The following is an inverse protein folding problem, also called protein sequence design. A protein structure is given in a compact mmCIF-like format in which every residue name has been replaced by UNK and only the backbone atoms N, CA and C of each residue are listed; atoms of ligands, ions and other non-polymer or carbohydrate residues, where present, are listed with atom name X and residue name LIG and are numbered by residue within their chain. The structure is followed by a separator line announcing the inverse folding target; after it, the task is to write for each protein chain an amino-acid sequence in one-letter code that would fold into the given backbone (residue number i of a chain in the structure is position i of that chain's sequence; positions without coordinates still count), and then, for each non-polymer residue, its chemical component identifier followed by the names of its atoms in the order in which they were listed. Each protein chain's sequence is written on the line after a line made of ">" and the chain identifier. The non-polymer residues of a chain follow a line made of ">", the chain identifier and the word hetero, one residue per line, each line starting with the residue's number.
data_IF_262814754811
#
_entry.id   IF_262814754811
#
_cell.length_a   1.000
_cell.length_b   1.000
_cell.length_c   1.000
_cell.angle_alpha   90.00
_cell.angle_beta   90.00
_cell.angle_gamma   90.00
#
_symmetry.space_group_name_H-M   'P 1'
#
loop_
_entity.id
_entity.type
_entity.pdbx_description
1 polymer ?
#
# COMPACT_ATOMS: atom_id res chain seq x y z
N UNK A 1 17.79 -11.46 -35.38
CA UNK A 1 18.03 -10.05 -35.32
C UNK A 1 16.16 -9.40 -35.70
N UNK A 2 16.56 -8.11 -34.61
CA UNK A 2 15.82 -6.77 -34.72
C UNK A 2 14.20 -7.45 -34.44
N UNK A 3 13.46 -6.54 -33.23
CA UNK A 3 14.21 -5.36 -32.60
C UNK A 3 13.61 -5.72 -31.40
N UNK A 4 14.55 -5.53 -30.24
CA UNK A 4 15.08 -4.16 -29.87
C UNK A 4 14.28 -2.74 -30.45
N UNK A 5 13.63 -2.12 -29.18
CA UNK A 5 13.46 -1.15 -29.02
C UNK A 5 11.90 -1.12 -28.22
N UNK A 6 12.09 -1.24 -26.58
CA UNK A 6 10.74 -0.46 -26.11
C UNK A 6 10.03 -1.58 -24.99
N UNK A 7 10.36 -3.00 -25.26
CA UNK A 7 9.82 -4.44 -24.88
C UNK A 7 9.60 -4.65 -23.73
N UNK A 8 11.07 -4.33 -23.13
CA UNK A 8 11.35 -4.15 -22.12
C UNK A 8 12.34 -3.38 -21.75
N UNK A 9 12.22 -2.12 -20.00
CA UNK A 9 13.73 -0.97 -20.92
C UNK A 9 15.18 -1.79 -20.35
N UNK A 10 15.03 -2.85 -20.95
CA UNK A 10 16.79 -3.76 -20.56
C UNK A 10 16.91 -3.98 -19.57
N UNK A 11 16.15 -3.17 -18.55
CA UNK A 11 16.79 -2.85 -16.77
C UNK A 11 16.03 -3.88 -16.22
N UNK A 12 16.98 -5.31 -15.90
CA UNK A 12 16.50 -5.97 -14.77
C UNK A 12 16.35 -5.70 -13.37
N UNK A 13 15.68 -6.59 -12.58
CA UNK A 13 14.86 -6.21 -11.55
C UNK A 13 16.26 -5.37 -10.37
N UNK A 14 17.23 -6.07 -10.69
CA UNK A 14 18.51 -5.70 -10.13
C UNK A 14 19.14 -4.35 -9.86
N UNK A 15 18.93 -4.12 -11.96
CA UNK A 15 19.24 -2.65 -12.17
C UNK A 15 18.73 -1.78 -12.17
N UNK A 16 17.46 -1.87 -11.89
CA UNK A 16 15.87 -1.13 -11.31
C UNK A 16 16.32 -0.56 -10.26
N UNK A 17 16.76 -1.95 -9.01
CA UNK A 17 17.25 -1.18 -7.93
C UNK A 17 18.02 -0.54 -7.79
N UNK A 18 19.40 -0.76 -8.29
CA UNK A 18 20.39 -0.06 -8.23
C UNK A 18 20.23 1.30 -8.86
N UNK A 19 19.40 1.42 -10.18
CA UNK A 19 19.37 2.98 -10.46
C UNK A 19 18.43 3.28 -9.53
N UNK A 20 17.31 3.20 -9.14
CA UNK A 20 16.37 3.81 -8.00
C UNK A 20 17.16 4.01 -7.06
N UNK A 21 17.67 3.76 -6.43
CA UNK A 21 18.57 3.65 -5.10
C UNK A 21 19.88 4.81 -5.74
N UNK A 22 20.66 4.79 -6.66
CA UNK A 22 21.40 5.71 -7.05
C UNK A 22 20.44 7.11 -6.97
N UNK A 23 19.13 6.88 -7.79
CA UNK A 23 18.55 8.30 -7.55
C UNK A 23 18.06 8.73 -6.58
N UNK A 24 17.25 8.08 -5.85
CA UNK A 24 16.90 7.97 -4.38
C UNK A 24 17.88 8.99 -3.43
N UNK A 25 19.15 8.31 -3.88
CA UNK A 25 20.16 8.90 -2.54
C UNK A 25 20.81 10.20 -3.32
N UNK A 26 20.46 10.45 -4.42
CA UNK A 26 20.68 12.05 -4.99
C UNK A 26 20.17 12.69 -4.71
N UNK A 27 18.71 12.41 -5.05
CA UNK A 27 17.34 13.48 -4.96
C UNK A 27 17.17 13.85 -3.44
N UNK A 28 17.46 12.71 -2.28
CA UNK A 28 16.87 12.76 -1.07
C UNK A 28 17.93 12.60 0.13
N UNK A 29 19.44 12.27 -0.37
CA UNK A 29 20.07 11.74 0.56
C UNK A 29 20.84 13.36 1.23
N UNK A 30 21.17 13.97 2.28
CA UNK A 30 22.10 15.10 2.28
C UNK A 30 23.42 14.37 3.25
N UNK A 31 24.37 14.70 2.04
CA UNK A 31 25.64 14.45 2.60
C UNK A 31 26.34 15.36 3.55
N UNK A 32 26.05 16.38 4.00
CA UNK A 32 26.34 17.57 4.86
C UNK A 32 26.05 16.97 6.16
N UNK A 33 25.21 15.35 6.41
CA UNK A 33 24.78 15.15 7.37
C UNK A 33 24.45 13.54 7.44
N UNK A 34 25.28 12.78 7.53
CA UNK A 34 25.38 11.41 7.19
C UNK A 34 24.28 10.82 8.13
N UNK A 35 24.50 11.28 9.76
CA UNK A 35 23.39 10.29 10.44
C UNK A 35 22.33 11.04 11.27
N UNK A 36 21.51 11.12 9.93
CA UNK A 36 20.07 11.65 9.81
C UNK A 36 19.56 10.68 9.84
N UNK A 37 17.95 10.82 10.55
CA UNK A 37 16.56 10.15 10.66
C UNK A 37 16.19 10.09 9.36
N UNK A 38 16.49 11.07 8.45
CA UNK A 38 16.02 11.18 7.01
C UNK A 38 17.08 10.15 6.49
N UNK A 39 18.44 10.53 6.57
CA UNK A 39 19.10 9.49 5.99
C UNK A 39 18.83 7.79 6.19
N UNK A 40 18.10 7.96 7.26
CA UNK A 40 17.99 6.87 7.97
C UNK A 40 16.68 5.97 7.34
N UNK A 41 15.62 6.91 7.38
CA UNK A 41 14.45 6.50 6.87
C UNK A 41 14.77 6.15 4.96
N UNK A 42 15.51 7.04 4.68
CA UNK A 42 15.81 6.18 3.07
C UNK A 42 16.39 5.42 2.93
N UNK A 43 17.54 4.78 3.90
CA UNK A 43 18.08 3.77 3.85
C UNK A 43 17.35 2.40 4.22
N UNK A 44 16.32 2.60 5.37
CA UNK A 44 15.07 1.55 5.66
C UNK A 44 14.01 1.23 4.85
N UNK A 45 13.94 2.51 3.59
CA UNK A 45 12.94 2.49 2.28
C UNK A 45 13.61 1.10 1.26
N UNK A 46 15.26 1.08 1.43
CA UNK A 46 15.81 0.42 0.56
C UNK A 46 16.37 -1.06 1.54
N UNK A 47 15.91 -1.34 2.89
CA UNK A 47 16.05 -2.00 3.53
C UNK A 47 15.02 -3.61 3.39
N UNK A 48 13.99 -3.02 2.67
CA UNK A 48 13.64 -4.17 2.57
C UNK A 48 13.53 -4.97 1.00
N UNK A 49 14.79 -4.11 0.20
CA UNK A 49 14.40 -4.42 -1.50
C UNK A 49 15.50 -5.68 -1.37
N UNK A 50 16.20 -5.84 -0.92
CA UNK A 50 17.07 -7.03 -1.34
C UNK A 50 16.22 -8.60 -0.80
N UNK A 51 15.17 -8.24 0.04
CA UNK A 51 14.31 -9.69 0.43
C UNK A 51 13.19 -9.44 -0.88
N UNK A 52 12.92 -8.71 -1.28
CA UNK A 52 11.68 -8.18 -2.44
C UNK A 52 12.21 -8.76 -3.42
N UNK A 53 14.00 -8.84 -3.77
CA UNK A 53 14.43 -9.37 -5.20
C UNK A 53 14.33 -10.77 -5.22
N UNK A 54 15.16 -11.33 -4.28
CA UNK A 54 14.60 -12.77 -3.92
C UNK A 54 13.49 -13.47 -4.33
N UNK A 55 12.50 -12.74 -3.99
CA UNK A 55 11.20 -13.28 -4.21
C UNK A 55 10.84 -13.23 -6.15
N UNK A 56 11.56 -11.80 -6.40
CA UNK A 56 10.69 -11.64 -8.03
C UNK A 56 11.61 -12.50 -8.73
N UNK A 57 10.84 -12.50 -9.65
CA UNK A 57 10.90 -13.79 -10.47
C UNK A 57 10.99 -15.30 -10.52
N UNK A 58 11.11 -15.90 -9.07
CA UNK A 58 11.53 -17.00 -8.70
C UNK A 58 10.20 -17.85 -8.41
N UNK A 59 8.95 -17.68 -8.87
CA UNK A 59 7.85 -18.47 -9.20
C UNK A 59 7.42 -19.28 -7.96
N UNK A 60 7.39 -20.53 -7.77
CA UNK A 60 7.22 -21.26 -6.77
C UNK A 60 8.29 -21.58 -5.69
N UNK A 61 9.44 -21.29 -5.99
CA UNK A 61 10.83 -21.58 -5.41
C UNK A 61 10.98 -20.04 -4.52
N UNK A 62 10.33 -19.70 -3.62
CA UNK A 62 10.28 -18.78 -2.91
C UNK A 62 11.27 -18.79 -1.54
N UNK A 63 12.39 -18.63 -1.62
CA UNK A 63 13.60 -19.18 -0.45
C UNK A 63 12.66 -18.23 0.88
N UNK A 64 12.33 -19.09 2.12
CA UNK A 64 11.82 -18.69 3.47
C UNK A 64 12.94 -17.60 3.35
N UNK A 65 14.20 -17.72 3.42
CA UNK A 65 14.84 -16.40 4.25
C UNK A 65 14.66 -14.85 3.56
N UNK A 66 14.34 -14.69 2.37
CA UNK A 66 13.86 -13.66 2.11
C UNK A 66 12.97 -13.37 2.64
N UNK A 67 11.67 -14.27 2.81
CA UNK A 67 10.60 -13.41 4.14
C UNK A 67 11.13 -12.88 5.43
N UNK A 68 12.27 -13.96 6.05
CA UNK A 68 12.90 -13.68 7.21
C UNK A 68 13.34 -11.81 7.27
N UNK A 69 14.27 -11.20 5.83
CA UNK A 69 14.59 -10.37 5.66
C UNK A 69 13.41 -9.31 5.72
N UNK A 70 12.12 -9.68 4.96
CA UNK A 70 11.31 -8.70 4.89
C UNK A 70 10.55 -8.34 6.60
N UNK A 71 10.34 -9.60 7.41
CA UNK A 71 9.82 -9.65 8.73
C UNK A 71 10.74 -8.67 9.02
N UNK A 72 12.09 -8.58 9.06
CA UNK A 72 13.21 -8.18 9.87
C UNK A 72 12.95 -6.04 9.23
N UNK A 73 13.00 -6.20 8.12
CA UNK A 73 12.68 -4.67 7.48
C UNK A 73 11.54 -4.02 7.81
N UNK A 74 10.54 -4.62 7.70
CA UNK A 74 9.18 -4.34 8.62
C UNK A 74 9.13 -3.69 9.77
N UNK A 75 10.14 -4.92 10.51
CA UNK A 75 10.12 -5.08 12.11
C UNK A 75 10.85 -3.65 12.31
N UNK A 76 12.26 -3.08 11.66
CA UNK A 76 12.24 -1.30 11.74
C UNK A 76 11.69 -0.71 11.25
N UNK A 77 11.24 -0.62 10.19
CA UNK A 77 9.63 0.35 9.59
C UNK A 77 9.04 0.76 11.10
N UNK A 78 8.52 -0.73 11.32
CA UNK A 78 7.57 -0.75 12.39
C UNK A 78 8.04 -0.07 13.93
N UNK A 79 9.09 -0.47 14.25
CA UNK A 79 9.54 0.46 15.45
C UNK A 79 9.95 2.03 15.24
N UNK A 80 10.47 2.39 13.78
CA UNK A 80 10.22 3.71 13.34
C UNK A 80 9.32 4.53 13.19
N UNK A 81 8.04 3.80 13.16
CA UNK A 81 6.51 4.66 13.29
C UNK A 81 6.43 4.88 14.97
N UNK A 82 6.92 4.26 15.67
CA UNK A 82 6.19 4.47 16.86
C UNK A 82 7.58 5.56 17.56
N UNK A 83 8.86 5.43 17.17
CA UNK A 83 10.09 6.32 17.40
C UNK A 83 9.19 7.55 16.99
N UNK A 84 8.60 7.58 15.87
CA UNK A 84 7.75 8.98 15.60
C UNK A 84 7.28 9.72 15.87
N UNK A 85 6.62 8.88 16.78
CA UNK A 85 5.41 9.85 17.87
C UNK A 85 6.49 10.64 18.98
N UNK A 86 7.62 9.74 19.05
CA UNK A 86 8.12 10.73 20.43
C UNK A 86 8.96 11.89 19.74
N UNK A 87 9.23 12.29 18.54
CA UNK A 87 9.64 13.15 17.64
C UNK A 87 9.11 14.80 17.91
N UNK A 88 9.23 15.97 18.57
CA UNK A 88 9.04 16.88 18.59
C UNK A 88 9.21 17.79 17.73
N UNK A 89 10.89 17.70 17.65
CA UNK A 89 10.94 18.68 16.23
C UNK A 89 11.88 17.40 14.99
N UNK A 90 11.16 17.91 13.77
CA UNK A 90 11.61 17.31 12.61
C UNK A 90 12.59 17.47 11.53
N UNK A 91 13.85 17.29 11.43
CA UNK A 91 14.01 17.99 10.17
C UNK A 91 13.59 17.67 8.67
N UNK A 92 13.06 18.56 8.00
CA UNK A 92 12.33 18.33 6.67
C UNK A 92 13.12 17.52 6.05
N UNK A 93 12.40 16.53 5.20
CA UNK A 93 13.11 15.82 3.95
C UNK A 93 13.40 16.97 2.47
N UNK A 94 14.06 17.77 2.46
CA UNK A 94 14.35 18.54 1.42
C UNK A 94 15.10 17.77 0.64
N UNK A 95 14.26 18.03 -0.69
CA UNK A 95 14.90 17.54 -1.98
C UNK A 95 16.17 18.11 -2.19
N UNK A 96 17.08 17.51 -3.00
CA UNK A 96 18.58 17.54 -3.64
C UNK A 96 18.00 18.97 -5.19
N UNK A 97 16.90 18.22 -5.85
CA UNK A 97 16.13 19.03 -7.09
C UNK A 97 15.04 20.15 -6.81
N UNK A 98 15.12 21.13 -7.35
CA UNK A 98 13.99 22.18 -7.31
C UNK A 98 12.93 21.53 -8.12
N UNK A 99 11.13 22.36 -7.42
CA UNK A 99 9.90 21.93 -7.82
C UNK A 99 9.81 21.01 -9.75
N UNK A 100 10.79 22.57 -10.27
CA UNK A 100 10.13 22.04 -11.97
C UNK A 100 10.98 20.66 -12.11
N UNK A 101 12.45 20.58 -11.89
CA UNK A 101 13.01 19.20 -11.76
C UNK A 101 12.14 17.91 -11.45
N UNK A 102 11.51 18.14 -9.86
CA UNK A 102 11.11 17.33 -9.87
C UNK A 102 9.37 16.93 -10.10
N UNK A 103 9.29 17.82 -11.26
CA UNK A 103 7.91 17.59 -11.49
C UNK A 103 7.82 17.24 -13.07
N UNK A 104 8.85 17.44 -13.52
CA UNK A 104 9.82 16.89 -14.77
C UNK A 104 9.86 14.97 -14.66
N UNK A 105 10.59 15.05 -13.55
CA UNK A 105 11.33 13.39 -13.15
C UNK A 105 9.72 12.94 -13.38
N UNK A 106 8.55 13.20 -12.23
CA UNK A 106 7.56 12.35 -11.57
C UNK A 106 6.79 12.50 -12.65
N UNK A 107 6.61 13.14 -13.90
CA UNK A 107 6.09 12.88 -15.32
C UNK A 107 6.46 12.16 -16.10
N UNK A 108 7.93 11.98 -16.22
CA UNK A 108 8.59 11.08 -16.89
C UNK A 108 8.64 9.96 -15.89
N UNK A 109 8.78 9.47 -15.53
CA UNK A 109 8.74 8.38 -14.14
C UNK A 109 7.46 7.70 -14.68
N UNK A 110 6.00 8.43 -14.39
CA UNK A 110 4.70 8.20 -14.38
C UNK A 110 4.53 7.64 -15.89
N UNK A 111 4.88 8.75 -16.74
CA UNK A 111 4.85 8.10 -18.42
C UNK A 111 5.48 7.04 -18.18
N UNK A 112 6.53 6.46 -17.99
CA UNK A 112 7.25 5.25 -18.35
C UNK A 112 6.51 3.96 -17.49
N UNK A 113 5.97 4.12 -16.14
CA UNK A 113 5.29 3.39 -15.62
C UNK A 113 3.86 2.92 -16.23
N UNK A 114 3.39 3.71 -16.49
CA UNK A 114 2.03 3.32 -17.42
C UNK A 114 2.03 3.29 -18.58
N UNK A 115 3.43 3.53 -19.57
CA UNK A 115 3.58 2.61 -20.88
C UNK A 115 4.44 1.18 -20.07
N UNK A 116 4.98 0.81 -19.63
CA UNK A 116 5.37 -0.46 -18.63
C UNK A 116 4.03 -1.19 -18.34
N UNK A 117 3.58 -0.59 -18.11
CA UNK A 117 2.05 -1.52 -17.92
C UNK A 117 0.82 -1.66 -19.20
N UNK A 118 1.20 -0.98 -20.17
CA UNK A 118 0.45 -1.51 -21.09
C UNK A 118 1.01 -2.73 -21.89
N UNK A 119 2.80 -2.03 -21.76
CA UNK A 119 3.87 -2.92 -22.62
C UNK A 119 4.08 -4.54 -22.07
N UNK A 120 3.42 -4.38 -21.03
CA UNK A 120 3.91 -5.56 -20.08
C UNK A 120 3.77 -6.66 -19.98
N UNK A 121 3.88 -8.06 -20.87
CA UNK A 121 2.82 -9.15 -20.57
C UNK A 121 2.09 -9.75 -19.78
N UNK A 122 1.54 -10.43 -19.72
CA UNK A 122 0.00 -10.27 -19.10
C UNK A 122 0.98 -11.32 -17.57
N UNK A 123 1.31 -12.73 -18.35
CA UNK A 123 2.18 -13.31 -17.25
C UNK A 123 3.24 -13.14 -16.63
N UNK A 124 3.94 -12.10 -17.58
CA UNK A 124 5.13 -11.16 -16.80
C UNK A 124 4.80 -10.50 -15.66
N UNK A 125 3.66 -9.72 -15.45
CA UNK A 125 3.11 -9.24 -14.40
C UNK A 125 2.72 -9.61 -12.89
N UNK A 126 2.53 -11.37 -13.17
CA UNK A 126 2.15 -11.46 -11.99
C UNK A 126 3.69 -12.57 -11.64
N UNK A 127 4.32 -12.57 -12.44
CA UNK A 127 5.51 -13.39 -11.80
C UNK A 127 6.34 -12.44 -11.18
N UNK A 128 6.51 -10.77 -11.38
CA UNK A 128 6.90 -9.83 -11.13
C UNK A 128 6.67 -9.86 -9.71
N UNK A 129 5.26 -10.10 -9.32
CA UNK A 129 5.30 -9.84 -7.75
C UNK A 129 4.82 -10.50 -6.81
N UNK A 130 5.68 -10.76 -5.55
CA UNK A 130 5.68 -11.33 -5.10
C UNK A 130 4.87 -11.84 -4.24
N UNK A 131 3.77 -10.06 -4.13
CA UNK A 131 2.50 -10.55 -3.18
C UNK A 131 1.46 -10.83 -4.23
N UNK A 132 1.51 -11.41 -5.50
CA UNK A 132 0.27 -12.26 -6.11
C UNK A 132 0.09 -13.45 -5.17
N UNK A 133 -1.51 -13.31 -4.83
CA UNK A 133 -1.56 -14.75 -4.68
C UNK A 133 -1.31 -15.93 -5.21
N UNK A 134 -0.88 -16.92 -4.75
CA UNK A 134 -0.86 -17.97 -5.29
C UNK A 134 -1.99 -19.05 -5.51
N UNK A 135 -2.18 -19.28 -6.79
CA UNK A 135 -3.35 -19.90 -7.36
C UNK A 135 -4.31 -18.90 -7.37
N UNK A 136 -4.31 -17.54 -8.33
CA UNK A 136 -5.39 -17.44 -9.13
C UNK A 136 -6.15 -18.39 -9.34
N UNK A 137 -7.23 -19.11 -9.09
CA UNK A 137 -8.15 -19.12 -10.02
C UNK A 137 -8.63 -18.36 -11.49
N UNK A 138 -7.57 -18.70 -12.18
CA UNK A 138 -8.18 -18.66 -13.69
C UNK A 138 -9.35 -19.01 -14.11
N UNK A 139 -10.59 -18.47 -14.10
CA UNK A 139 -12.06 -19.39 -14.31
C UNK A 139 -11.69 -20.17 -15.39
N UNK A 140 -12.11 -21.33 -15.77
CA UNK A 140 -11.92 -22.21 -17.06
C UNK A 140 -12.28 -21.48 -17.67
N UNK A 141 -11.86 -21.11 -19.30
CA UNK A 141 -12.04 -20.69 -20.61
C UNK A 141 -13.55 -21.12 -20.88
N UNK A 142 -14.53 -19.99 -21.02
CA UNK A 142 -15.96 -20.04 -21.22
C UNK A 142 -15.69 -21.20 -22.53
N UNK A 143 -16.70 -22.46 -22.56
CA UNK A 143 -16.76 -23.87 -23.18
C UNK A 143 -15.75 -25.05 -22.81
N UNK A 144 -15.40 -25.16 -21.69
CA UNK A 144 -14.61 -25.96 -21.61
C UNK A 144 -15.18 -27.10 -20.83
N UNK A 145 -16.34 -26.36 -20.87
CA UNK A 145 -17.46 -28.29 -19.88
C UNK A 145 -17.30 -29.38 -21.05
N UNK A 146 -17.21 -29.20 -22.38
CA UNK A 146 -17.61 -30.30 -23.30
C UNK A 146 -16.95 -30.50 -24.68
N UNK A 147 -16.81 -29.37 -25.30
CA UNK A 147 -16.29 -29.59 -26.44
C UNK A 147 -15.03 -30.14 -27.25
N UNK A 148 -14.39 -29.55 -26.53
CA UNK A 148 -12.46 -29.40 -27.17
C UNK A 148 -11.43 -29.96 -25.87
N UNK A 149 -11.87 -31.27 -25.84
CA UNK A 149 -10.59 -32.58 -25.31
C UNK A 149 -10.15 -32.55 -26.05
N UNK A 150 -10.02 -33.01 -27.12
CA UNK A 150 -8.97 -32.83 -27.85
C UNK A 150 -8.18 -31.65 -28.06
N UNK A 151 -8.33 -30.86 -28.13
CA UNK A 151 -7.82 -29.13 -28.64
C UNK A 151 -7.17 -29.21 -27.38
N UNK A 152 -7.95 -29.34 -25.94
CA UNK A 152 -6.92 -29.44 -24.80
C UNK A 152 -5.77 -30.35 -24.47
N UNK A 153 -5.91 -31.03 -24.98
CA UNK A 153 -4.77 -32.61 -24.99
C UNK A 153 -3.61 -31.65 -25.86
N UNK A 154 -4.16 -31.74 -27.01
CA UNK A 154 -3.11 -30.62 -28.38
C UNK A 154 -2.40 -29.24 -27.04
N UNK A 155 -2.59 -28.81 -26.75
CA UNK A 155 -2.29 -27.68 -26.20
C UNK A 155 -1.62 -27.89 -24.87
N UNK A 156 -1.80 -29.29 -24.57
CA UNK A 156 -0.92 -29.77 -23.32
C UNK A 156 0.13 -30.05 -23.37
N UNK A 157 0.60 -30.79 -25.17
CA UNK A 157 1.55 -31.01 -25.64
C UNK A 157 2.52 -30.17 -26.56
N UNK A 158 1.80 -28.90 -26.74
CA UNK A 158 1.98 -27.97 -27.75
C UNK A 158 1.30 -26.63 -27.11
N UNK A 159 1.94 -26.06 -26.61
CA UNK A 159 1.51 -24.28 -25.55
C UNK A 159 1.23 -23.52 -26.47
N UNK A 160 0.05 -23.09 -27.28
CA UNK A 160 0.12 -21.88 -27.66
C UNK A 160 0.68 -20.42 -27.12
N UNK A 161 2.06 -20.14 -28.45
CA UNK A 161 2.59 -18.72 -28.22
C UNK A 161 1.76 -18.06 -26.87
N UNK A 162 2.15 -17.41 -26.00
CA UNK A 162 1.53 -16.14 -24.98
C UNK A 162 1.05 -15.48 -25.88
N UNK A 163 1.33 -14.92 -26.89
CA UNK A 163 0.85 -13.75 -27.68
C UNK A 163 -0.88 -14.40 -28.48
N UNK A 164 -0.94 -15.45 -28.76
CA UNK A 164 -2.05 -16.06 -28.74
C UNK A 164 -3.14 -16.57 -27.89
N UNK A 165 -3.01 -16.06 -26.65
CA UNK A 165 -3.70 -16.78 -25.50
C UNK A 165 -4.61 -15.32 -25.48
N UNK A 166 -6.10 -15.47 -25.43
CA UNK A 166 -6.50 -14.61 -25.37
C UNK A 166 -6.94 -14.31 -23.90
N UNK A 167 -6.30 -13.49 -23.26
CA UNK A 167 -6.51 -12.74 -22.05
C UNK A 167 -7.35 -12.49 -21.33
N UNK A 168 -7.92 -12.76 -20.30
CA UNK A 168 -9.14 -13.26 -19.56
C UNK A 168 -9.87 -11.53 -18.86
N UNK A 169 -11.03 -11.13 -19.23
CA UNK A 169 -11.37 -9.68 -19.09
C UNK A 169 -11.16 -9.26 -17.49
N UNK A 170 -11.17 -10.01 -16.63
CA UNK A 170 -10.37 -9.81 -15.60
C UNK A 170 -9.31 -9.25 -14.83
N UNK A 171 -8.01 -9.94 -15.95
CA UNK A 171 -6.85 -9.40 -15.87
C UNK A 171 -6.55 -8.02 -16.27
N UNK A 172 -7.36 -7.81 -17.49
CA UNK A 172 -7.24 -6.46 -18.18
C UNK A 172 -7.69 -5.40 -17.28
N UNK A 173 -8.69 -5.42 -16.37
CA UNK A 173 -9.52 -4.50 -15.52
C UNK A 173 -8.84 -4.63 -14.62
N UNK A 174 -8.31 -5.37 -14.03
CA UNK A 174 -7.11 -5.22 -12.78
C UNK A 174 -5.90 -4.50 -12.80
N UNK A 175 -5.55 -4.55 -14.29
CA UNK A 175 -4.38 -3.70 -14.53
C UNK A 175 -4.69 -2.29 -15.32
N UNK A 176 -6.07 -1.89 -15.38
CA UNK A 176 -6.37 -0.48 -15.37
C UNK A 176 -6.77 -0.02 -14.28
N UNK A 177 -7.25 -1.18 -13.65
CA UNK A 177 -7.41 -0.36 -12.08
C UNK A 177 -6.38 -0.11 -11.31
N UNK A 178 -5.05 -0.77 -11.31
CA UNK A 178 -4.13 -0.75 -11.05
C UNK A 178 -3.48 0.46 -11.15
N UNK A 179 -3.45 0.91 -12.45
CA UNK A 179 -3.52 2.43 -13.44
C UNK A 179 -3.67 3.24 -12.91
N UNK A 180 -4.98 3.55 -12.71
CA UNK A 180 -5.89 4.31 -11.69
C UNK A 180 -5.69 4.44 -10.52
N UNK A 181 -5.20 3.83 -9.72
CA UNK A 181 -5.04 3.81 -8.45
C UNK A 181 -3.93 4.25 -8.27
N UNK A 182 -2.35 4.00 -9.13
CA UNK A 182 -1.38 4.99 -9.27
C UNK A 182 -1.49 5.60 -9.52
N UNK A 183 -2.50 6.51 -10.67
CA UNK A 183 -2.47 8.08 -10.77
C UNK A 183 -3.00 8.52 -9.58
N UNK A 184 -3.95 7.87 -9.18
CA UNK A 184 -5.10 8.30 -7.97
C UNK A 184 -4.21 8.70 -6.68
N UNK A 185 -3.61 7.62 -6.61
CA UNK A 185 -2.37 7.43 -5.35
C UNK A 185 -1.54 8.69 -5.74
N UNK A 186 -0.76 8.99 -6.96
CA UNK A 186 0.32 9.99 -7.11
C UNK A 186 -0.59 11.38 -6.77
N UNK A 187 -1.56 11.71 -7.38
CA UNK A 187 -2.28 12.93 -7.25
C UNK A 187 -2.89 13.18 -5.38
N UNK A 188 -3.10 12.33 -5.07
CA UNK A 188 -3.50 12.15 -3.70
C UNK A 188 -2.15 12.81 -2.72
N UNK A 189 -0.86 12.20 -2.93
CA UNK A 189 0.77 12.20 -2.30
C UNK A 189 0.78 14.10 -2.62
N UNK A 190 0.58 14.36 -3.81
CA UNK A 190 0.77 15.59 -4.14
C UNK A 190 -0.40 16.57 -3.26
N UNK A 191 -2.18 16.40 -3.56
CA UNK A 191 -2.40 17.15 -2.23
C UNK A 191 -2.36 16.98 -1.22
N UNK A 192 -2.47 15.84 -0.61
CA UNK A 192 -1.85 15.88 0.86
C UNK A 192 -0.53 16.59 1.51
N UNK A 193 0.55 16.90 0.48
CA UNK A 193 1.53 17.64 0.21
C UNK A 193 1.52 19.24 0.24
N UNK A 194 0.52 19.79 -0.55
CA UNK A 194 0.35 20.54 -0.90
C UNK A 194 -1.02 21.47 0.63
N UNK A 195 -1.74 20.79 0.05
CA UNK A 195 -3.23 21.24 1.77
C UNK A 195 -3.06 21.07 2.97
N UNK A 196 -2.52 19.92 3.49
CA UNK A 196 -1.92 19.33 4.80
C UNK A 196 -0.65 19.86 5.42
N UNK A 197 0.22 19.59 4.06
CA UNK A 197 1.73 20.03 4.79
C UNK A 197 1.82 21.18 4.47
N UNK A 198 1.11 21.77 3.81
CA UNK A 198 1.39 23.55 3.51
C UNK A 198 2.58 23.71 2.73
N UNK A 199 2.94 22.48 1.95
CA UNK A 199 4.04 22.47 1.15
C UNK A 199 4.24 21.52 -0.44
N UNK A 200 4.22 22.33 -1.20
CA UNK A 200 3.63 21.56 -2.45
C UNK A 200 5.19 20.96 -3.16
N UNK A 201 6.12 21.38 -2.88
CA UNK A 201 7.65 21.00 -2.65
C UNK A 201 7.76 19.24 -2.13
N UNK A 202 6.96 19.49 -0.76
CA UNK A 202 6.90 18.17 0.07
C UNK A 202 6.10 16.78 -0.84
N UNK A 203 4.70 17.49 -1.28
CA UNK A 203 3.91 16.87 -1.93
C UNK A 203 4.72 15.63 -2.91
N UNK A 204 5.35 16.81 -4.12
CA UNK A 204 5.57 16.55 -5.22
C UNK A 204 6.96 15.82 -4.82
N UNK A 205 7.89 15.42 -3.96
CA UNK A 205 9.00 14.83 -3.36
C UNK A 205 8.42 13.55 -2.59
N UNK A 206 7.23 13.32 -2.50
CA UNK A 206 6.44 12.19 -2.21
C UNK A 206 6.36 11.57 -2.91
N UNK A 207 5.28 12.29 -4.11
CA UNK A 207 5.20 11.40 -5.32
C UNK A 207 6.02 11.04 -6.17
N UNK A 208 7.27 11.94 -6.32
CA UNK A 208 8.79 10.81 -6.96
C UNK A 208 9.40 10.05 -6.48
N UNK A 209 9.61 10.25 -5.03
CA UNK A 209 10.54 9.22 -3.93
C UNK A 209 8.99 7.85 -4.35
N UNK A 210 7.80 7.74 -4.18
CA UNK A 210 6.61 6.39 -4.61
C UNK A 210 7.34 6.46 -6.34
N UNK A 211 6.67 7.07 -6.79
CA UNK A 211 7.08 6.84 -8.47
C UNK A 211 8.74 6.30 -9.14
N UNK A 212 10.22 6.60 -7.85
CA UNK A 212 10.99 6.03 -8.01
C UNK A 212 11.59 4.39 -7.32
N UNK A 213 10.08 4.51 -6.34
CA UNK A 213 10.35 3.41 -5.44
C UNK A 213 10.99 1.69 -6.38
N UNK A 214 11.54 0.87 -6.00
CA UNK A 214 11.94 -0.26 -6.69
C UNK A 214 10.22 -1.03 -6.26
N UNK A 215 9.84 -0.95 -5.30
CA UNK A 215 8.64 -1.64 -5.14
C UNK A 215 7.26 -1.22 -5.56
N UNK A 216 7.05 -0.07 -6.37
CA UNK A 216 6.35 0.10 -6.79
C UNK A 216 6.11 -0.30 -8.97
N UNK A 217 7.26 -0.34 -9.05
CA UNK A 217 8.03 -1.17 -10.40
C UNK A 217 7.43 -2.77 -9.89
N UNK A 218 8.16 -3.43 -9.24
CA UNK A 218 7.99 -4.66 -8.83
C UNK A 218 6.43 -5.22 -8.75
N UNK A 219 5.41 -4.40 -8.09
CA UNK A 219 4.19 -4.42 -8.14
C UNK A 219 3.34 -3.50 -8.98
N UNK A 220 3.83 -3.16 -10.12
CA UNK A 220 3.48 -2.34 -10.55
C UNK A 220 1.73 -2.61 -11.34
N UNK A 221 1.13 -3.74 -11.97
CA UNK A 221 0.22 -3.91 -11.80
C UNK A 221 -0.85 -4.59 -11.33
N UNK A 222 -0.27 -4.47 -9.85
CA UNK A 222 -0.99 -5.42 -8.16
C UNK A 222 -2.12 -4.07 -7.91
N UNK A 223 -3.10 -4.43 -8.20
CA UNK A 223 -4.28 -4.02 -7.95
C UNK A 223 -5.02 -4.40 -6.73
N UNK A 224 -4.67 -5.17 -6.33
CA UNK A 224 -4.81 -5.92 -5.16
C UNK A 224 -4.15 -4.63 -3.22
N UNK A 225 -3.11 -3.96 -3.94
CA UNK A 225 -2.05 -3.15 -2.72
C UNK A 225 -2.73 -1.77 -3.59
N UNK A 226 -2.42 -1.43 -4.54
CA UNK A 226 -2.75 -0.40 -5.02
C UNK A 226 -3.75 0.83 -4.64
N UNK A 227 -4.58 -0.26 -4.88
CA UNK A 227 -6.34 -0.02 -4.51
C UNK A 227 -6.44 0.84 -3.27
N UNK A 228 -6.51 -0.07 -2.31
CA UNK A 228 -6.70 0.29 -1.10
C UNK A 228 -5.51 1.44 -0.67
N UNK A 229 -4.38 1.04 -0.98
CA UNK A 229 -3.07 2.34 -0.97
C UNK A 229 -3.97 3.85 -1.07
N UNK A 230 -4.21 3.90 -2.86
CA UNK A 230 -4.71 5.16 -2.98
C UNK A 230 -6.07 5.73 -2.20
N UNK A 231 -6.67 4.81 -1.75
CA UNK A 231 -8.31 4.70 -1.33
C UNK A 231 -8.16 5.49 0.13
N UNK A 232 -6.93 4.86 0.81
CA UNK A 232 -6.05 5.22 2.39
C UNK A 232 -5.64 6.93 2.51
N UNK A 233 -5.17 7.05 1.02
CA UNK A 233 -4.27 8.07 0.88
C UNK A 233 -5.37 9.16 0.66
N UNK A 234 -5.90 8.97 -0.75
CA UNK A 234 -7.14 9.76 -0.80
C UNK A 234 -7.83 9.81 0.76
N UNK A 235 -8.46 9.60 1.32
CA UNK A 235 -8.81 9.17 3.14
C UNK A 235 -8.27 10.70 3.74
N UNK A 236 -7.16 10.51 3.90
CA UNK A 236 -5.62 11.36 4.21
C UNK A 236 -6.25 12.74 3.47
N UNK A 237 -6.59 12.76 2.29
CA UNK A 237 -6.29 13.85 1.73
C UNK A 237 -7.81 14.54 2.47
N UNK A 238 -8.65 13.77 2.51
CA UNK A 238 -10.18 14.74 2.82
C UNK A 238 -10.21 14.28 4.32
N UNK A 239 -9.63 13.95 4.94
CA UNK A 239 -9.79 14.12 6.12
C UNK A 239 -10.83 14.98 7.28
N UNK A 240 -11.00 16.14 7.44
CA UNK A 240 -12.11 16.95 7.66
C UNK A 240 -13.31 16.36 7.46
N UNK A 241 -13.49 15.40 6.57
CA UNK A 241 -14.75 15.19 6.51
C UNK A 241 -14.89 13.69 6.47
N UNK A 242 -15.08 13.08 8.25
CA UNK A 242 -15.81 11.73 8.44
C UNK A 242 -16.33 10.88 7.95
N UNK A 243 -17.58 11.26 7.23
CA UNK A 243 -17.94 10.40 6.32
C UNK A 243 -17.24 10.00 5.31
N UNK A 244 -16.96 11.08 4.53
CA UNK A 244 -16.14 10.89 3.20
C UNK A 244 -14.75 9.46 3.24
N UNK A 245 -14.05 9.76 4.87
CA UNK A 245 -13.05 9.08 5.06
C UNK A 245 -13.77 7.98 5.60
N UNK A 246 -14.53 7.61 5.87
CA UNK A 246 -15.25 6.68 6.63
C UNK A 246 -16.04 5.55 5.20
N UNK A 247 -15.96 6.01 4.37
CA UNK A 247 -16.56 5.31 2.79
C UNK A 247 -15.04 5.22 2.66
N UNK A 248 -14.24 5.68 2.24
CA UNK A 248 -13.04 5.56 1.50
C UNK A 248 -12.05 3.82 2.34
N UNK A 249 -11.71 4.53 3.58
CA UNK A 249 -11.37 3.67 4.62
C UNK A 249 -11.94 2.01 4.81
N UNK A 250 -13.41 2.48 4.43
CA UNK A 250 -14.41 0.82 4.56
C UNK A 250 -14.29 0.16 3.55
N UNK A 251 -14.12 1.14 2.03
CA UNK A 251 -13.93 0.36 0.58
C UNK A 251 -12.34 -0.40 0.64
N UNK A 252 -11.49 0.33 1.11
CA UNK A 252 -10.20 -0.22 1.55
C UNK A 252 -10.08 -1.36 2.05
N UNK A 253 -11.02 -1.39 3.48
CA UNK A 253 -10.86 -2.70 4.04
C UNK A 253 -12.08 -3.78 3.94
N UNK A 254 -12.97 -3.55 2.97
CA UNK A 254 -13.63 -4.32 1.84
C UNK A 254 -13.03 -4.94 0.94
N UNK A 255 -11.39 -4.36 0.45
CA UNK A 255 -11.12 -4.82 -0.46
C UNK A 255 -9.74 -5.57 -0.10
N UNK A 256 -9.39 -5.27 1.43
CA UNK A 256 -8.11 -5.74 1.99
C UNK A 256 -8.26 -5.75 3.62
N UNK A 257 -8.52 -7.17 4.04
CA UNK A 257 -8.35 -6.99 5.47
C UNK A 257 -7.53 -6.18 6.06
N UNK A 258 -6.08 -5.51 5.82
CA UNK A 258 -4.81 -5.69 6.21
C UNK A 258 -5.10 -4.07 7.24
N UNK A 259 -6.18 -3.48 6.35
CA UNK A 259 -6.79 -2.10 6.41
C UNK A 259 -8.09 -2.27 7.55
N UNK A 260 -8.91 -3.48 7.72
CA UNK A 260 -9.58 -3.33 9.02
C UNK A 260 -8.85 -2.39 10.78
N UNK A 261 -7.66 -2.72 10.73
CA UNK A 261 -7.07 -1.90 12.01
C UNK A 261 -7.53 -0.78 12.22
N UNK A 262 -7.71 0.17 10.19
CA UNK A 262 -7.01 1.21 10.28
C UNK A 262 -9.00 1.79 10.59
N UNK A 263 -9.94 1.61 10.60
CA UNK A 263 -11.05 1.60 11.46
C UNK A 263 -11.18 2.10 12.98
N UNK A 264 -10.63 1.40 14.01
CA UNK A 264 -11.10 1.87 15.35
C UNK A 264 -9.82 2.53 15.37
N UNK A 265 -8.63 2.93 14.58
CA UNK A 265 -7.39 3.93 14.80
C UNK A 265 -8.34 5.23 14.31
N UNK A 266 -8.88 5.03 13.01
CA UNK A 266 -9.31 6.26 12.68
C UNK A 266 -10.66 6.80 13.71
N UNK A 267 -11.35 6.25 14.24
CA UNK A 267 -12.44 5.91 14.60
C UNK A 267 -11.84 7.10 16.29
N UNK A 268 -10.60 6.47 16.42
CA UNK A 268 -10.26 6.81 17.88
C UNK A 268 -9.64 8.85 17.51
N UNK A 269 -9.25 8.95 16.08
CA UNK A 269 -8.79 10.03 15.56
C UNK A 269 -9.59 11.13 15.53
N UNK A 270 -11.15 10.67 15.44
CA UNK A 270 -12.33 11.32 15.49
C UNK A 270 -12.96 11.17 16.77
N UNK A 271 -12.36 10.82 17.37
CA UNK A 271 -13.11 10.23 19.02
C UNK A 271 -14.07 11.86 19.62
N UNK A 272 -13.69 13.32 19.75
CA UNK A 272 -14.41 14.09 20.03
C UNK A 272 -15.60 15.04 19.13
N UNK A 273 -15.11 14.35 17.72
CA UNK A 273 -16.39 15.09 16.48
C UNK A 273 -15.86 14.44 15.40
N UNK A 274 -17.19 13.55 14.99
CA UNK A 274 -16.97 13.24 14.24
C UNK A 274 -16.78 11.42 14.04
N UNK A 275 -16.62 10.92 15.36
CA UNK A 275 -16.51 9.24 15.09
C UNK A 275 -17.65 8.52 14.70
N UNK A 276 -19.05 9.32 14.89
CA UNK A 276 -19.94 7.92 14.88
C UNK A 276 -20.56 8.42 13.22
N UNK A 277 -20.46 9.98 12.54
CA UNK A 277 -20.56 9.30 11.16
C UNK A 277 -19.37 8.39 10.30
N UNK A 278 -18.11 8.80 11.02
CA UNK A 278 -17.01 7.53 10.41
C UNK A 278 -17.48 6.39 10.56
N UNK A 279 -17.04 5.75 12.11
CA UNK A 279 -17.59 4.71 12.15
C UNK A 279 -18.73 3.81 11.45
N UNK A 280 -20.02 4.72 11.44
CA UNK A 280 -21.12 3.72 11.03
C UNK A 280 -20.73 3.72 9.03
N UNK A 281 -20.44 4.58 8.21
CA UNK A 281 -20.00 4.33 7.61
C UNK A 281 -18.99 3.72 6.89
N UNK A 282 -18.07 3.47 7.96
CA UNK A 282 -16.81 2.87 7.66
C UNK A 282 -16.96 1.22 7.25
N UNK A 283 -18.23 1.06 8.81
CA UNK A 283 -18.69 -0.17 8.76
C UNK A 283 -19.94 -0.77 8.00
N UNK A 284 -20.72 0.42 7.71
CA UNK A 284 -21.72 0.16 6.81
C UNK A 284 -21.48 -0.66 5.42
N UNK A 285 -20.26 0.24 4.58
CA UNK A 285 -19.43 0.05 3.61
C UNK A 285 -18.83 -1.55 3.40
N UNK A 286 -18.17 -1.74 4.77
CA UNK A 286 -16.97 -3.07 4.94
C UNK A 286 -18.61 -4.13 4.97
N UNK A 287 -20.13 -3.74 5.58
CA UNK A 287 -21.22 -4.83 5.54
C UNK A 287 -21.49 -4.80 4.60
N UNK A 288 -21.44 -3.64 3.28
CA UNK A 288 -22.07 -3.85 2.74
C UNK A 288 -21.53 -4.37 1.48
N UNK A 289 -20.03 -4.45 1.60
CA UNK A 289 -19.32 -5.66 0.58
C UNK A 289 -19.32 -6.33 0.82
N UNK A 290 -19.34 -6.75 1.93
CA UNK A 290 -19.70 -8.32 2.42
C UNK A 290 -20.90 -8.82 2.24
N UNK A 291 -21.76 -8.49 2.15
CA UNK A 291 -23.40 -8.73 2.23
C UNK A 291 -23.39 -8.70 0.35
N UNK A 292 -22.45 -8.02 -0.06
CA UNK A 292 -22.90 -7.82 -1.54
C UNK A 292 -21.93 -9.38 -2.31
N UNK A 293 -20.72 -9.43 -1.92
CA UNK A 293 -19.85 -10.67 -1.90
C UNK A 293 -20.47 -12.05 -1.89
N UNK A 294 -21.19 -11.94 -0.78
CA UNK A 294 -21.73 -12.91 -0.36
C UNK A 294 -23.65 -13.63 -0.87
N UNK A 295 -24.25 -12.24 -1.58
CA UNK A 295 -25.01 -12.66 -2.21
C UNK A 295 -25.07 -12.71 -3.47
N UNK A 296 -24.06 -11.93 -4.48
CA UNK A 296 -23.91 -11.67 -5.37
C UNK A 296 -23.37 -12.85 -6.31
N UNK A 297 -23.98 -13.98 -6.58
CA UNK A 297 -23.04 -15.17 -7.72
C UNK A 297 -21.75 -14.57 -8.39
N UNK A 298 -20.90 -14.83 -8.00
CA UNK A 298 -19.72 -14.94 -8.93
C UNK A 298 -18.97 -13.50 -8.15
N UNK A 299 -19.29 -12.47 -7.90
CA UNK A 299 -19.06 -11.32 -7.34
C UNK A 299 -17.57 -11.24 -6.50
N UNK A 300 -17.67 -12.12 -5.51
CA UNK A 300 -16.43 -12.17 -4.71
C UNK A 300 -15.02 -12.97 -5.56
N UNK A 301 -15.60 -13.89 -6.41
CA UNK A 301 -14.47 -14.49 -7.49
C UNK A 301 -13.98 -13.25 -8.28
N UNK A 302 -14.71 -12.50 -9.07
CA UNK A 302 -14.22 -11.43 -10.05
C UNK A 302 -13.58 -10.25 -9.13
N UNK A 303 -14.10 -10.01 -7.33
CA UNK A 303 -13.37 -9.38 -6.61
C UNK A 303 -11.74 -9.86 -6.09
N UNK A 304 -11.67 -11.09 -6.11
CA UNK A 304 -10.51 -12.05 -6.00
C UNK A 304 -9.75 -11.84 -7.18
N UNK A 305 -10.50 -11.84 -8.25
CA UNK A 305 -9.62 -11.80 -9.79
C UNK A 305 -9.27 -10.72 -9.82
N UNK A 306 -9.50 -9.45 -9.43
CA UNK A 306 -9.49 -7.96 -9.54
C UNK A 306 -8.21 -7.96 -7.92
N UNK A 307 -8.01 -8.46 -7.92
CA UNK A 307 -7.03 -8.49 -6.56
C UNK A 307 -7.63 -8.23 -4.75
N UNK A 308 -8.31 -8.38 -5.10
CA UNK A 308 -9.48 -7.74 -3.62
C UNK A 308 -8.67 -9.63 -2.76
N UNK A 309 -8.78 -8.85 -1.10
CA UNK A 309 -8.13 -10.77 -0.65
C UNK A 309 -9.17 -10.18 0.28
N UNK A 310 -9.74 -12.28 0.89
CA UNK A 310 -10.22 -12.61 1.52
C UNK A 310 -9.83 -12.50 2.80
N UNK A 311 -10.78 -11.96 4.04
CA UNK A 311 -10.73 -13.17 5.25
C UNK A 311 -9.71 -14.58 5.29
N UNK A 312 -10.02 -15.52 4.72
CA UNK A 312 -9.92 -16.57 4.70
C UNK A 312 -8.13 -16.85 4.62
N UNK A 313 -8.23 -15.80 3.29
CA UNK A 313 -6.71 -15.52 2.91
C UNK A 313 -5.57 -15.05 4.16
N UNK A 314 -6.11 -14.02 4.61
CA UNK A 314 -5.58 -13.49 5.63
C UNK A 314 -5.26 -14.13 6.74
N UNK A 315 -5.87 -15.21 6.89
CA UNK A 315 -5.90 -16.57 8.24
C UNK A 315 -6.80 -15.60 9.22
N UNK A 316 -7.93 -14.94 9.07
CA UNK A 316 -8.81 -14.57 10.09
C UNK A 316 -10.05 -15.86 10.08
N UNK A 317 -9.80 -16.32 9.63
CA UNK A 317 -11.24 -17.82 9.65
C UNK A 317 -10.50 -18.91 10.00
N UNK A 318 -10.77 -19.98 11.24
CA UNK A 318 -10.31 -20.95 11.49
C UNK A 318 -10.38 -22.23 10.39
N UNK A 319 -9.20 -23.02 10.40
CA UNK A 319 -9.50 -24.57 9.64
C UNK A 319 -8.60 -24.30 8.53
N UNK A 320 -7.89 -23.24 8.09
CA UNK A 320 -7.26 -23.11 6.88
C UNK A 320 -5.37 -23.12 7.60
N UNK A 321 -4.96 -23.72 6.61
CA UNK A 321 -3.18 -24.60 6.74
C UNK A 321 -2.60 -23.41 5.72
N UNK A 322 -1.44 -22.90 6.52
CA UNK A 322 -0.76 -21.96 5.92
C UNK A 322 -0.61 -22.63 4.34
N UNK A 323 0.26 -22.39 3.10
CA UNK A 323 0.15 -22.41 1.88
C UNK A 323 1.87 -23.59 2.16
N UNK A 324 1.95 -24.47 1.21
CA UNK A 324 3.13 -25.08 1.35
C UNK A 324 4.19 -24.38 1.06
N UNK A 325 4.35 -23.10 -0.01
CA UNK A 325 5.63 -22.41 0.04
C UNK A 325 4.59 -20.97 -0.59
N UNK A 326 5.62 -19.57 -0.28
CA UNK A 326 5.13 -18.50 -0.22
C UNK A 326 4.22 -17.64 0.65
N UNK A 327 5.40 -17.85 1.72
CA UNK A 327 4.89 -17.52 3.21
C UNK A 327 5.85 -17.72 4.46
N UNK A 328 6.14 -16.71 5.26
CA UNK A 328 6.69 -17.21 6.54
C UNK A 328 6.28 -17.77 7.28
N UNK A 329 5.16 -18.30 7.12
CA UNK A 329 4.61 -19.14 8.08
C UNK A 329 4.71 -20.80 7.04
N UNK A 330 5.07 -20.65 6.00
CA UNK A 330 5.05 -21.94 5.69
C UNK A 330 6.18 -22.90 6.09
N UNK A 331 5.63 -24.50 6.42
CA UNK A 331 6.18 -25.26 7.38
C UNK A 331 5.90 -25.28 8.24
N UNK A 332 5.31 -23.92 9.53
CA UNK A 332 5.03 -23.83 10.64
C UNK A 332 3.71 -23.84 11.22
N UNK A 333 3.65 -24.49 12.39
CA UNK A 333 1.96 -24.29 12.77
C UNK A 333 1.37 -23.34 12.95
N UNK A 334 0.29 -23.24 12.15
CA UNK A 334 -0.46 -22.09 12.06
C UNK A 334 -0.70 -21.35 13.00
N UNK A 335 -1.02 -22.04 14.25
CA UNK A 335 -1.27 -21.75 15.61
C UNK A 335 -0.16 -20.50 16.13
N UNK A 336 1.60 -20.94 15.38
CA UNK A 336 1.89 -19.76 16.46
C UNK A 336 2.05 -18.35 15.41
N UNK A 337 1.30 -18.30 14.50
CA UNK A 337 0.90 -16.99 13.90
C UNK A 337 -0.23 -16.07 15.27
N UNK A 338 -1.24 -17.13 16.01
CA UNK A 338 -2.52 -16.48 16.88
C UNK A 338 -1.57 -15.53 18.24
N UNK A 339 -0.45 -15.57 18.48
CA UNK A 339 0.10 -14.75 19.76
C UNK A 339 0.28 -13.25 18.85
N UNK A 340 0.76 -13.55 17.44
CA UNK A 340 1.51 -12.51 16.52
C UNK A 340 -0.31 -11.79 15.82
N UNK A 341 -1.35 -12.08 15.85
CA UNK A 341 -2.12 -11.45 15.34
C UNK A 341 -3.01 -11.12 16.87
N UNK A 342 -2.80 -11.63 17.48
CA UNK A 342 -3.35 -11.19 19.49
C UNK A 342 -2.58 -10.15 20.00
N UNK A 343 -1.45 -9.63 19.23
CA UNK A 343 -0.14 -8.95 19.33
C UNK A 343 -0.68 -7.30 18.62
N UNK A 344 -1.26 -8.00 17.01
CA UNK A 344 -1.77 -6.88 16.92
C UNK A 344 -3.04 -6.06 16.62
N UNK A 345 -3.94 -6.91 17.24
CA UNK A 345 -5.33 -6.86 17.66
C UNK A 345 -5.14 -5.70 18.90
N UNK A 346 -3.83 -6.17 19.79
CA UNK A 346 -3.89 -5.42 21.11
C UNK A 346 -3.01 -4.14 20.87
N UNK A 347 -2.40 -4.00 19.58
CA UNK A 347 -1.83 -2.56 18.97
C UNK A 347 -3.10 -2.05 18.57
N UNK A 348 -4.19 -2.45 17.96
CA UNK A 348 -4.97 -1.87 17.08
C UNK A 348 -5.69 -1.20 18.38
N UNK A 349 -6.47 -1.74 18.89
CA UNK A 349 -6.69 -1.48 20.19
C UNK A 349 -6.47 -0.34 21.42
N UNK A 350 -4.66 -0.73 21.65
CA UNK A 350 -4.31 0.42 22.20
C UNK A 350 -4.46 2.01 20.83
N UNK A 351 -3.79 1.62 19.73
CA UNK A 351 -4.03 2.68 18.87
C UNK A 351 -4.54 3.66 18.66
N UNK A 352 -6.37 2.67 18.83
CA UNK A 352 -7.51 3.23 18.80
C UNK A 352 -7.66 4.65 20.28
N UNK A 353 -6.97 3.76 21.33
CA UNK A 353 -7.57 4.76 22.40
C UNK A 353 -6.50 5.71 22.81
N UNK A 354 -5.27 5.52 22.92
CA UNK A 354 -4.03 6.30 22.44
C UNK A 354 -3.56 6.57 21.70
N UNK A 355 -2.82 7.41 21.47
CA UNK A 355 -2.67 9.04 22.47
C UNK A 355 -4.46 9.50 22.00
N UNK A 356 -5.37 10.02 22.85
CA UNK A 356 -6.48 10.04 23.20
C UNK A 356 -6.98 11.14 22.44
N UNK A 357 -6.44 12.35 21.47
CA UNK A 357 -6.02 13.56 20.59
C UNK A 357 -4.97 13.81 19.78
N UNK A 358 -5.36 12.31 18.47
CA UNK A 358 -4.57 12.04 17.50
C UNK A 358 -4.58 13.67 16.96
N UNK A 359 -3.09 13.97 16.30
CA UNK A 359 -3.18 15.23 15.07
C UNK A 359 -2.99 13.94 13.84
N UNK A 360 -2.89 14.88 12.86
CA UNK A 360 -2.52 13.95 11.43
C UNK A 360 -1.45 13.36 11.32
N UNK A 361 0.09 13.53 12.16
CA UNK A 361 1.05 12.89 11.96
C UNK A 361 0.97 11.60 12.59
N UNK A 362 0.56 11.90 13.86
CA UNK A 362 0.08 10.42 14.31
C UNK A 362 -0.76 9.65 13.57
N UNK A 363 -1.85 10.60 13.07
CA UNK A 363 -2.79 9.27 12.35
C UNK A 363 -2.12 9.01 10.89
N UNK A 364 -0.85 9.58 10.44
CA UNK A 364 -0.35 9.02 9.35
C UNK A 364 0.77 7.91 9.93
N UNK A 365 1.14 8.09 10.86
CA UNK A 365 2.54 7.42 11.37
C UNK A 365 1.98 6.07 11.92
N UNK A 366 0.73 5.67 13.09
CA UNK A 366 -0.22 4.86 13.38
C UNK A 366 -0.47 4.03 12.68
N UNK A 367 -1.02 4.78 10.89
CA UNK A 367 -1.87 3.79 10.20
C UNK A 367 -0.74 3.58 9.53
N UNK A 368 0.12 3.46 9.41
CA UNK A 368 1.35 2.88 8.81
C UNK A 368 2.07 2.06 9.57
N UNK A 369 2.24 2.02 10.72
CA UNK A 369 2.22 1.25 11.67
C UNK A 369 1.39 -0.32 11.89
N UNK A 370 0.09 0.12 12.03
CA UNK A 370 -0.64 -0.90 11.88
C UNK A 370 -0.81 -1.34 10.32
N UNK A 371 -0.28 -0.93 9.11
CA UNK A 371 -0.22 -1.94 8.27
C UNK A 371 0.88 -2.16 7.78
N UNK A 372 2.06 -2.20 8.69
CA UNK A 372 2.88 -2.51 8.71
C UNK A 372 3.00 -3.91 9.91
N UNK A 373 2.29 -3.49 11.12
CA UNK A 373 1.83 -4.77 11.80
C UNK A 373 1.63 -5.80 11.20
N UNK A 374 0.12 -5.41 10.23
CA UNK A 374 -0.54 -6.62 9.39
C UNK A 374 -0.08 -7.46 8.81
N UNK A 375 1.97 -7.03 8.51
CA UNK A 375 2.47 -7.71 7.77
C UNK A 375 2.56 -9.08 8.34
N UNK A 376 3.02 -9.52 9.88
CA UNK A 376 3.23 -10.65 10.48
C UNK A 376 2.93 -11.17 10.76
N UNK A 377 1.28 -11.30 10.68
CA UNK A 377 0.35 -12.44 10.93
C UNK A 377 -0.65 -12.94 9.77
N UNK A 378 -0.76 -12.50 8.64
CA UNK A 378 -1.25 -12.65 7.36
C UNK A 378 -0.93 -14.17 7.00
N UNK A 379 -1.27 -14.72 6.71
CA UNK A 379 -0.92 -16.52 6.38
C UNK A 379 -0.38 -16.75 5.02
N UNK A 380 -0.89 -15.67 3.66
CA UNK A 380 -0.48 -15.74 2.76
C UNK A 380 0.20 -14.60 2.32
N UNK A 381 1.51 -14.52 1.49
CA UNK A 381 2.31 -13.75 0.72
C UNK A 381 2.55 -12.45 2.16
N UNK A 382 2.66 -13.05 3.48
CA UNK A 382 3.33 -11.67 4.61
C UNK A 382 4.28 -10.90 4.69
N UNK A 383 4.11 -9.56 4.50
CA UNK A 383 5.60 -8.99 4.56
C UNK A 383 6.20 -8.55 3.22
N UNK A 384 5.41 -9.15 2.18
CA UNK A 384 5.36 -8.74 0.45
C UNK A 384 4.94 -7.91 0.54
N UNK A 385 4.20 -7.27 0.72
CA UNK A 385 2.53 -6.30 0.92
C UNK A 385 3.13 -4.95 0.93
N UNK A 386 4.06 -4.61 0.45
CA UNK A 386 5.02 -3.09 1.15
C UNK A 386 3.92 -2.04 0.19
N UNK A 387 3.24 -1.90 -0.88
CA UNK A 387 2.87 -1.18 -1.87
C UNK A 387 1.94 -0.31 -0.86
N UNK A 388 0.92 -1.55 -0.09
CA UNK A 388 0.09 -1.02 0.79
C UNK A 388 0.40 -0.45 1.55
N UNK A 389 1.56 -0.34 2.36
CA UNK A 389 1.60 0.83 3.67
C UNK A 389 2.82 1.87 3.24
N UNK A 390 3.47 1.26 1.68
CA UNK A 390 4.46 2.49 1.09
C UNK A 390 3.98 3.99 1.38
N UNK A 391 3.00 4.59 0.39
CA UNK A 391 2.64 5.76 0.09
C UNK A 391 2.37 6.84 2.11
N UNK A 392 2.36 5.72 3.08
CA UNK A 392 1.67 6.74 4.33
C UNK A 392 3.44 6.40 4.83
N UNK A 393 4.52 5.66 4.66
CA UNK A 393 5.62 5.72 5.26
C UNK A 393 6.19 6.78 5.05
N UNK A 394 5.90 6.70 3.22
CA UNK A 394 6.49 8.69 2.46
C UNK A 394 6.02 9.18 3.12
N UNK A 395 4.96 9.63 3.07
CA UNK A 395 4.01 10.85 3.82
C UNK A 395 4.57 11.11 5.22
N UNK A 396 4.91 9.91 6.10
CA UNK A 396 5.58 10.00 7.23
C UNK A 396 7.16 10.80 7.42
N UNK A 397 7.78 10.21 6.08
CA UNK A 397 9.08 10.52 5.65
C UNK A 397 9.39 12.02 5.48
N UNK A 398 8.26 12.42 4.59
CA UNK A 398 8.55 14.22 4.67
C UNK A 398 7.70 14.58 5.07
N UNK A 399 6.75 14.87 5.85
CA UNK A 399 5.46 15.40 6.40
C UNK A 399 6.89 16.77 7.31
N UNK A 400 6.20 18.06 7.59
CA UNK A 400 6.67 18.78 8.49
C UNK A 400 6.04 18.60 9.30
N UNK A 401 6.18 19.32 11.04
CA UNK A 401 5.43 19.60 12.19
C UNK A 401 3.97 19.58 12.01
N UNK A 402 2.89 18.56 12.44
CA UNK A 402 1.57 18.48 12.31
C UNK A 402 1.18 18.32 13.42
N UNK A 403 1.38 18.98 14.28
CA UNK A 403 0.64 18.93 15.51
C UNK A 403 -0.56 19.53 15.98
N UNK A 404 -0.27 20.85 15.48
CA UNK A 404 -1.64 21.86 15.23
C UNK A 404 -2.89 20.99 14.36
N UNK A 405 -2.34 20.17 13.56
CA UNK A 405 -3.32 20.08 12.43
C UNK A 405 -4.55 18.63 13.14
N UNK A 406 -5.85 18.68 13.35
CA UNK A 406 -7.21 17.83 13.78
C UNK A 406 -7.74 17.96 13.25
N UNK A 407 -9.03 17.07 13.28
CA UNK A 407 -9.82 16.54 12.07
C UNK A 407 -10.84 17.75 12.24
N UNK A 408 -11.36 18.66 13.38
CA UNK A 408 -12.23 19.79 13.33
C UNK A 408 -11.55 20.47 14.24
N UNK A 409 -10.89 21.53 13.86
CA UNK A 409 -10.82 23.14 14.91
C UNK A 409 -11.99 23.24 15.72
N UNK A 410 -11.97 22.96 17.40
CA UNK A 410 -12.70 23.56 17.96
C UNK A 410 -12.91 24.82 17.93
N UNK A 411 -14.33 25.61 17.97
CA UNK A 411 -14.35 26.68 17.73
C UNK A 411 -13.93 27.76 18.93
N UNK A 412 -12.36 27.14 19.86
CA UNK A 412 -11.90 27.86 20.99
C UNK A 412 -11.24 29.11 20.30
N UNK A 413 -11.08 29.80 18.72
CA UNK A 413 -10.43 30.98 18.55
C UNK A 413 -11.88 31.61 18.66
N UNK A 414 -12.58 31.53 18.37
CA UNK A 414 -13.92 32.31 18.95
C UNK A 414 -14.27 33.04 20.46
N UNK A 415 -14.14 32.86 20.70
CA UNK A 415 -13.76 32.65 23.01
C UNK A 415 -12.87 33.81 22.94
N UNK A 416 -11.67 33.83 22.18
CA UNK A 416 -10.38 34.40 22.87
C UNK A 416 -10.85 35.63 22.05
N UNK A 417 -11.01 36.00 20.97
CA UNK A 417 -11.41 36.91 20.34
C UNK A 417 -12.69 37.78 20.96
N UNK A 418 -13.48 37.48 21.33
CA UNK A 418 -14.84 37.72 22.38
C UNK A 418 -14.12 38.07 23.64
N UNK A 419 -13.60 37.47 24.27
CA UNK A 419 -13.24 37.67 25.40
C UNK A 419 -12.29 39.14 25.42
N UNK A 420 -11.38 38.98 24.25
CA UNK A 420 -10.49 40.33 24.44
C UNK A 420 -11.33 41.99 23.65
N UNK A 421 -12.86 41.45 23.39
CA UNK A 421 -13.75 42.95 23.17
C UNK A 421 -14.26 43.73 24.07
N UNK A 422 -14.69 42.79 25.14
CA UNK A 422 -15.36 43.38 26.24
C UNK A 422 -14.08 43.42 27.57
N UNK A 423 -13.77 44.88 27.76
CA UNK A 423 -12.61 44.71 28.95
C UNK A 423 -13.84 45.22 29.67
N UNK A 424 -14.20 44.39 31.22
CA UNK A 424 -14.67 44.89 31.90
C UNK A 424 -14.14 45.85 32.93
N UNK A 425 -14.75 47.26 33.13
CA UNK A 425 -14.28 48.02 33.38
C UNK A 425 -14.70 48.10 34.69
#
# INVERSE_FOLDING_TARGET
>A
MTGSLVLDLGVGPEIWLLLTLVGCVTLFFKFSRIWSVRNLDLLLLFALSPGMMRLVGNGDRQPWIAFVWLFLGSAAWLVRCFLDLGLTRRPLLEPNLNAAGLACLSVGMLSLLVAETISLPVDEGEKRNPAAPSGRDTPPPPGARDANSAVNQVLMIAPLPSALKPNPPQVILSRVLASLAHLGLVAGLIIVGWRHFERPIAGLAVATCYLLSPYTRIALVDSGQVVPAALIVTALAVYTRPAIAGLLIGLAAGWMPACLGLVPLWAGFYRRKGWIRFTSVSLGVISGSALLGAFIPGLARWARALGARSLAEAGLLPGMDPPLNGSFWSGIDASYRLPVLIAFLALVLVTSLWPAEKNLGELIALSSASLIASQFWYLEEGGTMVLLYLPLVLLMMFRPNLGSKRPIAGSSRMKETRQSLFPVR
#
